data_IF_043294694289
#
_entry.id   IF_043294694289
#
_cell.length_a   1.000
_cell.length_b   1.000
_cell.length_c   1.000
_cell.angle_alpha   90.00
_cell.angle_beta   90.00
_cell.angle_gamma   90.00
#
_symmetry.space_group_name_H-M   'P 1'
#
loop_
_entity.id
_entity.type
_entity.pdbx_description
1 polymer ?
#
# COMPACT_ATOMS: atom_id res chain seq x y z
N UNK A 1 14.77 -59.67 -12.90
CA UNK A 1 15.56 -59.53 -11.21
C UNK A 1 14.45 -59.85 -10.42
N UNK A 2 14.29 -61.32 -10.01
CA UNK A 2 13.72 -61.44 -9.00
C UNK A 2 14.02 -60.74 -7.66
N UNK A 3 13.76 -60.03 -6.97
CA UNK A 3 13.78 -60.26 -5.00
C UNK A 3 13.77 -61.34 -4.92
N UNK A 4 15.29 -61.77 -3.78
CA UNK A 4 15.51 -62.42 -3.31
C UNK A 4 14.68 -63.30 -2.40
N UNK A 5 14.29 -65.09 -2.61
CA UNK A 5 13.22 -65.42 -1.52
C UNK A 5 13.40 -65.05 -0.36
N UNK A 6 14.44 -64.75 0.61
CA UNK A 6 15.11 -64.54 2.07
C UNK A 6 14.04 -63.22 2.01
N UNK A 7 14.12 -62.35 1.06
CA UNK A 7 12.81 -60.69 0.99
C UNK A 7 11.56 -61.27 1.09
N UNK A 8 11.19 -62.05 0.78
CA UNK A 8 9.77 -62.46 0.26
C UNK A 8 9.49 -63.13 1.63
N UNK A 9 10.64 -64.16 2.18
CA UNK A 9 9.85 -64.88 3.89
C UNK A 9 10.12 -63.35 4.80
N UNK A 10 10.70 -62.45 4.50
CA UNK A 10 11.02 -61.33 5.47
C UNK A 10 9.53 -60.82 5.47
N UNK A 11 8.90 -60.45 4.13
CA UNK A 11 7.66 -59.71 4.09
C UNK A 11 6.81 -60.29 4.40
N UNK A 12 7.01 -61.70 4.32
CA UNK A 12 5.27 -62.39 5.37
C UNK A 12 5.68 -62.96 6.49
N UNK A 13 6.59 -62.33 7.38
CA UNK A 13 6.47 -62.30 9.06
C UNK A 13 6.67 -60.85 9.48
N UNK A 14 6.75 -59.53 8.69
CA UNK A 14 6.65 -58.64 8.99
C UNK A 14 5.33 -57.80 8.98
N UNK A 15 4.83 -58.29 7.51
CA UNK A 15 3.23 -57.86 6.88
C UNK A 15 2.43 -57.95 8.08
N UNK A 16 1.99 -59.05 8.93
CA UNK A 16 0.94 -58.97 9.88
C UNK A 16 1.64 -58.32 10.99
N UNK A 17 2.74 -58.35 11.06
CA UNK A 17 3.31 -57.69 13.19
C UNK A 17 3.11 -56.43 12.52
N UNK A 18 3.21 -55.60 11.43
CA UNK A 18 2.87 -54.52 10.95
C UNK A 18 1.41 -53.91 11.26
N UNK A 19 0.34 -55.00 10.22
CA UNK A 19 -1.35 -54.85 10.84
C UNK A 19 -1.40 -55.24 11.87
N UNK A 20 -0.56 -55.98 12.89
CA UNK A 20 -1.51 -55.77 14.38
C UNK A 20 -1.06 -54.90 15.05
N UNK A 21 0.00 -54.17 14.69
CA UNK A 21 0.64 -52.69 15.35
C UNK A 21 -0.46 -51.97 14.88
N UNK A 22 -0.77 -51.78 13.60
CA UNK A 22 -2.01 -50.74 13.53
C UNK A 22 -3.52 -50.91 13.99
N UNK A 23 -3.43 -51.68 14.14
CA UNK A 23 -5.14 -52.23 14.64
C UNK A 23 -5.05 -51.76 15.99
N UNK A 24 -3.87 -52.02 16.88
CA UNK A 24 -3.92 -51.59 18.54
C UNK A 24 -3.66 -50.07 18.59
N UNK A 25 -2.65 -49.39 17.35
CA UNK A 25 -3.56 -47.80 17.44
C UNK A 25 -4.55 -47.35 17.17
N UNK A 26 -5.23 -47.83 16.30
CA UNK A 26 -6.51 -47.75 15.58
C UNK A 26 -7.55 -48.09 17.50
N UNK A 27 -7.19 -49.18 17.67
CA UNK A 27 -8.17 -49.30 19.44
C UNK A 27 -8.11 -48.57 20.22
N UNK A 28 -6.46 -48.03 20.60
CA UNK A 28 -6.24 -46.72 21.23
C UNK A 28 -6.45 -45.14 20.86
N UNK A 29 -6.66 -45.20 19.88
CA UNK A 29 -7.16 -43.82 18.95
C UNK A 29 -8.78 -44.09 19.49
N UNK A 30 -9.84 -44.73 19.61
CA UNK A 30 -10.97 -44.56 19.83
C UNK A 30 -11.47 -45.01 21.23
N UNK A 31 -10.12 -45.45 22.07
CA UNK A 31 -10.15 -45.35 23.64
C UNK A 31 -9.99 -44.39 24.02
N UNK A 32 -9.09 -43.18 23.64
CA UNK A 32 -8.98 -42.04 23.54
C UNK A 32 -9.79 -41.09 23.05
N UNK A 33 -10.30 -41.43 22.28
CA UNK A 33 -11.18 -40.43 21.90
C UNK A 33 -13.12 -40.52 22.42
N UNK A 34 -13.17 -41.43 23.67
CA UNK A 34 -14.57 -42.25 24.41
C UNK A 34 -13.65 -41.46 25.68
N UNK A 35 -12.56 -41.49 25.96
CA UNK A 35 -11.96 -41.33 27.44
C UNK A 35 -12.26 -39.39 27.43
N UNK A 36 -11.88 -38.95 26.25
CA UNK A 36 -11.69 -37.34 26.08
C UNK A 36 -12.69 -36.51 25.11
N UNK A 37 -13.71 -37.18 25.13
CA UNK A 37 -14.56 -37.03 23.84
C UNK A 37 -14.88 -35.24 24.07
N UNK A 38 -15.22 -34.58 25.35
CA UNK A 38 -15.20 -32.88 25.52
C UNK A 38 -13.76 -32.10 24.75
N UNK A 39 -12.28 -32.49 25.25
CA UNK A 39 -11.51 -32.16 24.63
C UNK A 39 -11.21 -31.18 24.13
N UNK A 40 -11.70 -31.49 22.69
CA UNK A 40 -11.57 -30.66 21.31
C UNK A 40 -12.55 -29.01 21.78
N UNK A 41 -13.71 -29.61 23.03
CA UNK A 41 -14.69 -28.44 22.98
C UNK A 41 -14.25 -27.68 23.87
N UNK A 42 -13.80 -27.68 24.71
CA UNK A 42 -12.91 -26.98 25.81
C UNK A 42 -11.82 -26.49 25.16
N UNK A 43 -11.01 -27.05 24.57
CA UNK A 43 -10.00 -26.18 23.67
C UNK A 43 -10.85 -24.88 22.95
N UNK A 44 -11.74 -25.09 22.04
CA UNK A 44 -12.42 -24.36 21.42
C UNK A 44 -12.95 -22.91 22.42
N UNK A 45 -13.46 -23.52 23.22
CA UNK A 45 -14.14 -22.36 24.17
C UNK A 45 -12.79 -21.53 25.01
N UNK A 46 -11.54 -22.51 25.23
CA UNK A 46 -10.36 -21.60 25.51
C UNK A 46 -10.29 -20.51 24.66
N UNK A 47 -9.76 -21.27 23.40
CA UNK A 47 -9.43 -20.17 22.07
C UNK A 47 -10.33 -19.41 21.54
N UNK A 48 -11.82 -19.32 21.63
CA UNK A 48 -12.80 -18.51 21.80
C UNK A 48 -12.60 -17.01 22.75
N UNK A 49 -12.04 -17.52 24.24
CA UNK A 49 -12.22 -16.65 25.41
C UNK A 49 -11.20 -16.04 24.86
N UNK A 50 -9.91 -16.18 24.31
CA UNK A 50 -8.74 -15.84 24.04
C UNK A 50 -8.63 -14.89 22.82
N UNK A 51 -9.17 -15.27 22.30
CA UNK A 51 -9.38 -14.42 21.37
C UNK A 51 -10.77 -13.40 21.21
N UNK A 52 -11.71 -13.24 21.84
CA UNK A 52 -12.45 -12.46 22.10
C UNK A 52 -11.78 -11.25 22.68
N UNK A 53 -10.80 -11.86 23.53
CA UNK A 53 -10.09 -10.66 24.75
C UNK A 53 -8.82 -9.90 23.69
N UNK A 54 -8.19 -10.87 22.31
CA UNK A 54 -7.31 -10.24 21.88
C UNK A 54 -7.03 -11.39 20.56
N UNK A 55 -7.38 -11.10 19.64
CA UNK A 55 -7.38 -11.51 18.30
C UNK A 55 -6.17 -12.20 18.07
N UNK A 56 -5.28 -11.80 18.30
CA UNK A 56 -3.60 -11.93 18.64
C UNK A 56 -3.39 -12.85 19.31
N UNK A 57 -4.04 -13.53 20.28
CA UNK A 57 -3.54 -14.47 21.07
C UNK A 57 -4.49 -15.56 20.09
N UNK A 58 -5.24 -15.31 19.69
CA UNK A 58 -5.67 -16.92 18.31
C UNK A 58 -5.14 -16.77 17.52
N UNK A 59 -4.03 -15.96 16.88
CA UNK A 59 -3.16 -16.00 16.02
C UNK A 59 -1.96 -16.73 16.63
N UNK A 60 -1.25 -16.53 18.10
CA UNK A 60 -0.43 -16.91 18.50
C UNK A 60 -0.66 -18.31 18.39
N UNK A 61 -2.01 -18.64 19.55
CA UNK A 61 -2.43 -20.17 19.32
C UNK A 61 -2.33 -20.71 17.96
N UNK A 62 -2.57 -20.08 17.35
CA UNK A 62 -2.29 -21.07 15.41
C UNK A 62 -1.04 -21.10 15.98
N UNK A 63 -0.12 -20.19 15.25
CA UNK A 63 1.41 -20.73 15.65
C UNK A 63 1.76 -21.64 16.27
N UNK A 64 1.55 -21.61 17.75
CA UNK A 64 2.35 -22.32 19.14
C UNK A 64 1.64 -24.31 18.43
N UNK A 65 0.21 -24.22 17.95
CA UNK A 65 -0.17 -25.19 17.39
C UNK A 65 0.31 -26.20 16.00
N UNK A 66 1.05 -24.98 15.06
CA UNK A 66 1.65 -25.44 14.11
C UNK A 66 2.91 -25.85 13.66
N UNK A 67 3.90 -25.08 14.95
CA UNK A 67 4.80 -25.54 15.14
C UNK A 67 5.52 -27.11 15.71
N UNK A 68 4.60 -27.43 16.64
CA UNK A 68 4.35 -28.45 17.08
C UNK A 68 3.44 -30.08 16.50
N UNK A 69 2.73 -29.40 15.54
CA UNK A 69 2.08 -30.38 14.82
C UNK A 69 2.87 -32.15 14.68
N UNK A 70 3.72 -31.81 14.41
CA UNK A 70 4.71 -33.51 13.77
C UNK A 70 5.10 -34.09 15.12
N UNK A 71 5.19 -33.38 16.03
CA UNK A 71 5.06 -34.34 17.77
C UNK A 71 4.28 -34.47 17.68
N UNK A 72 2.94 -34.10 17.97
CA UNK A 72 1.47 -34.61 18.06
C UNK A 72 1.27 -35.22 17.55
N UNK A 73 1.68 -35.61 16.09
CA UNK A 73 1.44 -36.77 15.17
C UNK A 73 2.38 -37.98 15.25
N UNK A 74 3.63 -37.70 16.05
CA UNK A 74 4.29 -38.58 16.65
C UNK A 74 3.89 -39.44 18.15
N UNK A 75 3.52 -38.64 18.68
CA UNK A 75 2.73 -39.33 20.20
C UNK A 75 1.25 -40.03 19.60
N UNK A 76 0.15 -39.32 19.24
CA UNK A 76 -0.80 -40.20 19.24
C UNK A 76 -1.74 -39.25 18.08
N UNK A 77 -2.20 -40.11 16.99
CA UNK A 77 -2.95 -39.70 16.21
C UNK A 77 -4.31 -38.96 16.61
N UNK A 78 -4.83 -39.49 17.82
CA UNK A 78 -5.82 -38.87 17.96
C UNK A 78 -5.69 -37.08 18.76
N UNK A 79 -4.45 -36.72 19.30
CA UNK A 79 -4.57 -35.80 19.60
C UNK A 79 -4.06 -34.77 18.40
N UNK A 80 -2.97 -35.38 17.38
CA UNK A 80 -2.92 -34.44 15.91
C UNK A 80 -4.03 -34.07 15.49
N UNK A 81 -5.43 -34.90 15.62
CA UNK A 81 -6.81 -34.35 15.15
C UNK A 81 -7.30 -33.43 15.73
N UNK A 82 -7.25 -33.58 16.89
CA UNK A 82 -7.70 -32.25 17.80
C UNK A 82 -7.04 -31.43 18.07
N UNK A 83 -5.72 -31.05 17.76
CA UNK A 83 -5.15 -29.94 17.71
C UNK A 83 -5.28 -29.64 16.24
N UNK A 84 -4.97 -30.09 15.51
CA UNK A 84 -5.45 -29.72 13.95
C UNK A 84 -7.09 -29.06 13.58
N UNK A 85 -7.80 -29.65 14.51
CA UNK A 85 -9.59 -29.74 14.33
C UNK A 85 -9.74 -27.97 15.39
N UNK A 86 -8.83 -27.90 16.27
CA UNK A 86 -8.18 -26.53 17.05
C UNK A 86 -7.72 -25.40 16.31
N UNK A 87 -6.79 -26.19 15.71
CA UNK A 87 -6.15 -24.73 14.67
C UNK A 87 -7.11 -24.22 13.70
N UNK A 88 -7.65 -24.97 13.33
CA UNK A 88 -8.72 -24.64 12.13
C UNK A 88 -9.93 -23.64 12.29
N UNK A 89 -10.35 -23.86 13.67
CA UNK A 89 -11.16 -22.89 15.16
C UNK A 89 -11.03 -21.39 15.08
N UNK A 90 -9.54 -21.80 14.83
CA UNK A 90 -8.92 -20.37 15.14
C UNK A 90 -8.20 -19.66 14.44
N UNK A 91 -8.09 -20.56 13.01
CA UNK A 91 -8.20 -19.72 11.69
C UNK A 91 -9.35 -19.12 11.22
N UNK A 92 -10.64 -20.06 11.16
CA UNK A 92 -11.94 -19.14 11.32
C UNK A 92 -12.40 -18.25 11.66
N UNK A 93 -11.50 -17.96 13.24
CA UNK A 93 -11.82 -17.09 14.02
C UNK A 93 -11.07 -16.38 13.57
N UNK A 94 -10.03 -16.30 12.88
CA UNK A 94 -9.07 -14.76 12.72
C UNK A 94 -9.75 -13.96 10.95
N UNK A 95 -9.97 -15.36 10.37
CA UNK A 95 -10.98 -15.02 9.00
C UNK A 95 -12.36 -14.04 9.31
N UNK A 96 -12.65 -14.59 9.93
CA UNK A 96 -13.85 -13.76 10.15
C UNK A 96 -13.70 -12.01 11.31
N UNK A 97 -12.91 -12.19 12.10
CA UNK A 97 -12.66 -10.76 12.23
C UNK A 97 -12.05 -10.26 11.43
N UNK A 98 -11.05 -11.00 10.14
CA UNK A 98 -10.62 -9.72 9.13
C UNK A 98 -11.62 -9.45 8.29
N UNK A 99 -12.73 -10.34 8.14
CA UNK A 99 -14.15 -9.78 6.92
C UNK A 99 -14.89 -8.65 7.89
N UNK A 100 -14.53 -8.56 8.83
CA UNK A 100 -15.47 -7.99 9.72
C UNK A 100 -14.41 -6.40 9.70
N UNK A 101 -13.19 -6.55 9.96
CA UNK A 101 -11.84 -5.32 9.48
C UNK A 101 -12.40 -4.75 8.25
N UNK A 102 -12.74 -5.55 7.19
CA UNK A 102 -12.74 -4.97 5.66
C UNK A 102 -13.85 -4.11 5.81
N UNK A 103 -15.16 -4.93 6.44
CA UNK A 103 -16.55 -4.33 5.87
C UNK A 103 -16.29 -2.88 6.85
N UNK A 104 -15.56 -3.25 8.24
CA UNK A 104 -15.39 -1.75 9.22
C UNK A 104 -14.86 -0.62 7.89
N UNK A 105 -13.51 -0.85 7.22
CA UNK A 105 -13.30 -0.07 6.75
C UNK A 105 -13.64 0.60 5.45
N UNK A 106 -14.33 -0.31 4.94
CA UNK A 106 -15.23 0.06 3.72
C UNK A 106 -16.39 0.67 3.92
N UNK A 107 -16.87 1.05 5.32
CA UNK A 107 -18.18 1.58 5.98
C UNK A 107 -17.49 3.37 6.32
N UNK A 108 -16.47 3.45 6.76
CA UNK A 108 -15.51 4.86 6.61
C UNK A 108 -15.63 6.05 6.22
N UNK A 109 -16.42 6.74 6.71
CA UNK A 109 -15.86 8.15 6.18
C UNK A 109 -14.73 9.37 6.68
N UNK A 110 -14.13 9.92 5.92
CA UNK A 110 -12.98 10.78 6.63
C UNK A 110 -13.54 11.84 5.83
N UNK A 111 -12.49 12.91 6.35
CA UNK A 111 -12.24 14.39 6.10
C UNK A 111 -11.11 14.73 5.29
N UNK A 112 -11.37 14.62 4.33
CA UNK A 112 -9.85 14.28 3.01
C UNK A 112 -8.93 15.86 3.32
N UNK A 113 -9.64 17.07 3.89
CA UNK A 113 -9.33 18.13 3.88
C UNK A 113 -8.23 18.48 4.55
N UNK A 114 -6.88 18.50 3.67
CA UNK A 114 -5.36 18.46 4.13
C UNK A 114 -5.28 17.74 5.74
N UNK A 115 -5.59 16.36 5.64
CA UNK A 115 -5.86 15.93 7.06
C UNK A 115 -4.85 14.76 7.46
N UNK A 116 -3.61 14.77 6.66
CA UNK A 116 -2.56 14.10 5.93
C UNK A 116 -2.82 12.52 6.30
N UNK A 117 -2.10 11.65 6.87
CA UNK A 117 -2.38 10.28 6.44
C UNK A 117 -3.51 9.89 7.75
N UNK A 118 -4.96 9.28 7.09
CA UNK A 118 -5.59 9.19 7.69
C UNK A 118 -5.86 7.89 8.99
N UNK A 119 -6.63 8.05 9.45
CA UNK A 119 -6.98 7.04 10.84
C UNK A 119 -7.39 5.66 10.42
N UNK A 120 -8.18 5.22 9.59
CA UNK A 120 -8.65 4.10 9.43
C UNK A 120 -7.23 3.49 8.53
N UNK A 121 -6.36 3.92 7.33
CA UNK A 121 -5.13 3.09 7.39
C UNK A 121 -4.12 3.17 8.23
N UNK A 122 -3.72 4.02 9.24
CA UNK A 122 -2.91 3.86 10.33
C UNK A 122 -3.17 2.74 11.20
N UNK A 123 -4.57 2.57 11.47
CA UNK A 123 -5.29 0.94 12.14
C UNK A 123 -5.03 0.31 11.43
N UNK A 124 -5.46 -0.01 10.24
CA UNK A 124 -5.09 -1.31 9.62
C UNK A 124 -3.49 -1.73 9.23
N UNK A 125 -2.20 -0.73 8.99
CA UNK A 125 -1.31 -1.00 9.34
C UNK A 125 -0.26 -1.35 10.65
N UNK A 126 -1.02 -0.85 11.47
CA UNK A 126 -0.66 -1.51 13.01
C UNK A 126 -1.32 -2.45 13.08
N UNK A 127 -2.38 -2.48 12.70
CA UNK A 127 -2.89 -3.81 13.08
C UNK A 127 -2.42 -5.17 12.25
N UNK A 128 -1.65 -5.27 11.40
CA UNK A 128 -0.79 -5.64 10.29
C UNK A 128 0.76 -5.84 10.90
N UNK A 129 1.15 -4.98 11.33
CA UNK A 129 2.92 -5.16 12.06
C UNK A 129 2.11 -5.81 13.29
N UNK A 130 1.29 -5.80 14.35
CA UNK A 130 1.16 -6.44 15.01
C UNK A 130 1.00 -7.98 15.07
N UNK A 131 0.16 -8.46 14.24
CA UNK A 131 0.22 -9.81 13.43
C UNK A 131 1.67 -10.15 12.79
N UNK A 132 2.47 -9.81 12.36
CA UNK A 132 3.62 -9.99 11.67
C UNK A 132 4.49 -9.83 12.84
N UNK A 133 4.82 -9.44 14.56
CA UNK A 133 5.17 -9.32 15.70
C UNK A 133 4.67 -10.66 16.33
N UNK A 134 3.74 -11.13 16.46
CA UNK A 134 3.37 -11.91 16.85
C UNK A 134 3.25 -13.33 16.56
N UNK A 135 3.62 -13.59 15.30
CA UNK A 135 3.99 -14.50 14.36
C UNK A 135 5.81 -15.13 14.19
N UNK A 136 6.13 -14.20 14.57
CA UNK A 136 7.78 -13.99 14.74
C UNK A 136 8.22 -14.97 13.63
N UNK A 137 8.01 -14.81 12.13
CA UNK A 137 8.10 -15.67 11.32
C UNK A 137 7.98 -17.28 11.55
N UNK A 138 6.97 -18.01 12.19
CA UNK A 138 6.57 -19.22 12.75
C UNK A 138 5.42 -19.68 12.19
N UNK A 139 4.76 -19.11 11.35
CA UNK A 139 3.62 -19.21 11.19
C UNK A 139 3.44 -19.70 9.79
N UNK A 140 2.67 -20.58 9.23
CA UNK A 140 2.26 -21.16 7.59
C UNK A 140 1.77 -19.38 7.26
N UNK A 141 2.52 -19.44 6.05
CA UNK A 141 2.04 -18.31 5.19
C UNK A 141 0.86 -17.98 4.90
N UNK A 142 -0.08 -19.12 4.75
CA UNK A 142 -1.27 -19.32 4.36
C UNK A 142 -2.40 -18.32 4.64
N UNK A 143 -2.25 -18.17 5.91
CA UNK A 143 -3.23 -17.78 7.13
C UNK A 143 -3.24 -15.71 6.81
N UNK A 144 -1.71 -15.74 7.16
CA UNK A 144 -1.36 -14.59 7.03
C UNK A 144 -1.30 -13.66 5.51
N UNK A 145 -1.17 -14.40 4.81
CA UNK A 145 -1.50 -14.17 2.73
C UNK A 145 -3.03 -13.74 2.45
N UNK A 146 -3.94 -14.56 3.17
CA UNK A 146 -5.28 -14.52 3.02
C UNK A 146 -5.42 -13.48 3.97
N UNK A 147 -5.14 -13.22 4.74
CA UNK A 147 -5.24 -11.35 5.67
C UNK A 147 -4.73 -10.42 4.81
N UNK A 148 -3.69 -10.32 4.54
CA UNK A 148 -2.91 -9.17 3.86
C UNK A 148 -3.84 -8.86 2.57
N UNK A 149 -3.96 -10.42 1.72
CA UNK A 149 -4.66 -10.13 0.26
C UNK A 149 -6.24 -9.83 0.74
N UNK A 150 -6.92 -9.89 1.79
CA UNK A 150 -7.97 -9.33 1.98
C UNK A 150 -8.24 -7.34 2.25
N UNK A 151 -7.23 -7.64 3.17
CA UNK A 151 -7.09 -6.11 4.04
C UNK A 151 -6.21 -5.50 2.84
N UNK A 152 -5.48 -5.28 2.36
CA UNK A 152 -4.54 -4.38 1.76
C UNK A 152 -5.44 -3.77 0.96
N UNK A 153 -5.75 -4.92 -0.25
CA UNK A 153 -6.71 -3.88 -1.35
C UNK A 153 -8.31 -3.32 -0.28
N UNK A 154 -8.36 -3.55 0.35
CA UNK A 154 -9.56 -3.21 0.95
C UNK A 154 -9.33 -1.43 1.74
N UNK A 155 -8.34 -1.42 2.01
CA UNK A 155 -7.71 -0.64 2.74
C UNK A 155 -7.48 0.78 1.55
N UNK A 156 -6.49 0.17 0.28
CA UNK A 156 -6.47 0.88 -0.78
C UNK A 156 -7.41 1.53 -1.61
N UNK A 157 -8.23 0.52 -1.85
CA UNK A 157 -10.22 0.76 -2.96
C UNK A 157 -10.72 1.58 -1.72
N UNK A 158 -10.23 1.84 -0.62
CA UNK A 158 -11.07 2.75 0.35
C UNK A 158 -10.14 4.09 0.40
N UNK A 159 -9.30 4.38 0.11
CA UNK A 159 -8.57 5.46 0.15
C UNK A 159 -8.52 6.48 -0.88
N UNK A 160 -9.13 5.43 -1.67
CA UNK A 160 -9.39 5.98 -3.76
C UNK A 160 -10.74 6.74 -3.35
N UNK A 161 -11.53 5.86 -2.59
CA UNK A 161 -12.80 6.48 -2.42
C UNK A 161 -13.58 7.47 -2.00
N UNK A 162 -12.35 7.97 -0.54
CA UNK A 162 -12.41 8.60 0.23
C UNK A 162 -11.72 10.12 -0.02
N UNK A 163 -10.88 9.69 -0.88
CA UNK A 163 -10.15 11.10 -2.06
C UNK A 163 -11.44 11.87 -3.07
N UNK A 164 -11.99 10.45 -3.52
CA UNK A 164 -12.90 11.05 -4.34
C UNK A 164 -14.10 11.97 -3.50
N UNK A 165 -14.00 11.85 -2.87
CA UNK A 165 -15.45 12.96 -2.18
C UNK A 165 -14.98 14.62 -1.63
N UNK A 166 -13.73 14.69 -2.18
CA UNK A 166 -13.11 15.97 -2.05
C UNK A 166 -11.79 16.15 -3.77
N UNK A 167 -12.35 16.27 -5.03
CA UNK A 167 -11.94 15.89 -5.73
C UNK A 167 -9.81 17.21 -5.83
N UNK A 168 -11.03 18.22 -5.48
CA UNK A 168 -9.49 19.49 -4.86
C UNK A 168 -8.30 18.77 -4.25
N UNK A 169 -8.53 17.66 -3.11
CA UNK A 169 -7.61 17.28 -2.35
C UNK A 169 -7.54 15.96 -3.10
N UNK A 170 -8.27 15.42 -3.23
CA UNK A 170 -7.75 13.72 -3.61
C UNK A 170 -6.20 13.61 -3.90
N UNK A 171 -5.49 14.37 -4.98
CA UNK A 171 -4.09 13.61 -5.18
C UNK A 171 -3.59 13.80 -4.13
N UNK A 172 -3.35 14.80 -2.81
CA UNK A 172 -3.05 15.37 -1.94
C UNK A 172 -3.35 14.14 -0.96
N UNK A 173 -4.71 13.64 -1.21
CA UNK A 173 -5.15 12.43 0.32
C UNK A 173 -4.64 11.33 -0.47
N UNK A 174 -4.26 10.93 -1.75
CA UNK A 174 -3.79 9.61 -2.45
C UNK A 174 -2.31 9.89 -1.58
N UNK A 175 -1.63 11.32 -2.23
CA UNK A 175 0.16 11.23 -1.95
C UNK A 175 0.16 10.72 -0.94
N UNK A 176 -0.38 11.28 0.32
CA UNK A 176 0.22 11.31 1.81
C UNK A 176 -0.07 9.83 2.44
N UNK A 177 -1.39 9.04 1.59
CA UNK A 177 -1.53 7.89 1.80
C UNK A 177 -0.96 6.88 1.74
N UNK A 178 -0.57 7.08 0.61
CA UNK A 178 -0.14 5.99 -0.91
C UNK A 178 1.53 5.83 0.05
N UNK A 179 2.13 6.85 0.03
CA UNK A 179 3.58 7.02 0.75
C UNK A 179 3.47 6.14 2.42
N UNK A 180 2.34 6.84 3.30
CA UNK A 180 2.51 6.17 4.41
C UNK A 180 2.45 4.26 4.17
N UNK A 181 1.96 4.25 3.21
CA UNK A 181 1.33 2.63 3.29
C UNK A 181 2.75 1.83 2.60
N UNK A 182 3.12 2.21 1.53
CA UNK A 182 4.61 1.86 0.96
C UNK A 182 5.42 1.82 1.97
N UNK A 183 5.78 2.81 2.27
CA UNK A 183 6.84 2.74 3.84
C UNK A 183 6.95 1.76 4.95
N UNK A 184 5.57 1.82 5.38
CA UNK A 184 5.17 0.88 6.09
C UNK A 184 5.05 -0.50 6.26
N UNK A 185 4.59 -0.57 4.99
CA UNK A 185 4.71 -1.95 4.52
C UNK A 185 6.01 -3.11 4.34
N UNK A 186 6.74 -1.76 3.83
CA UNK A 186 7.96 -2.58 4.12
C UNK A 186 9.34 -2.11 4.58
N UNK A 187 8.94 -1.40 6.35
CA UNK A 187 9.32 -1.47 7.52
C UNK A 187 8.84 -2.72 7.87
N UNK A 188 7.44 -3.00 7.95
CA UNK A 188 6.99 -4.42 8.72
C UNK A 188 7.51 -5.43 8.50
N UNK A 189 7.58 -6.07 6.93
CA UNK A 189 8.51 -7.26 6.41
C UNK A 189 8.59 -6.53 5.02
N UNK A 190 10.13 -6.74 4.85
CA UNK A 190 10.74 -6.15 3.51
C UNK A 190 11.21 -8.16 2.90
N UNK A 191 10.71 -9.06 3.45
CA UNK A 191 11.23 -10.14 2.55
C UNK A 191 9.87 -10.57 1.68
N UNK A 192 10.63 -10.81 0.53
CA UNK A 192 9.53 -10.93 -0.64
C UNK A 192 8.84 -11.86 -0.83
N UNK A 193 8.83 -12.60 0.08
CA UNK A 193 7.74 -14.07 -0.18
C UNK A 193 6.64 -13.43 0.63
N UNK A 194 6.21 -12.48 0.89
CA UNK A 194 5.08 -12.35 1.47
C UNK A 194 4.39 -11.27 0.45
N UNK A 195 2.98 -11.18 0.48
CA UNK A 195 1.96 -10.28 -0.31
C UNK A 195 2.50 -8.59 0.21
N UNK A 196 3.26 -8.50 1.21
CA UNK A 196 3.58 -7.10 1.85
C UNK A 196 4.04 -6.36 1.22
N UNK A 197 5.31 -6.95 0.49
CA UNK A 197 6.19 -5.93 -0.31
C UNK A 197 5.58 -6.02 -1.99
N UNK A 198 4.76 -6.69 -2.40
CA UNK A 198 3.49 -6.52 -3.83
C UNK A 198 3.03 -5.03 -3.39
N UNK A 199 2.22 -4.93 -2.36
CA UNK A 199 1.36 -4.30 -1.99
C UNK A 199 2.29 -2.77 -1.33
N UNK A 200 3.64 -2.95 -1.03
CA UNK A 200 4.38 -1.18 -0.80
C UNK A 200 4.88 -1.51 -1.99
N UNK A 201 5.21 -1.92 -3.17
CA UNK A 201 5.24 -1.32 -4.36
C UNK A 201 4.58 -0.78 -5.43
N UNK A 202 2.71 -1.52 -4.92
CA UNK A 202 1.86 -0.83 -5.75
C UNK A 202 1.47 0.49 -5.13
N UNK A 203 1.52 0.51 -3.52
CA UNK A 203 1.30 1.80 -3.19
C UNK A 203 2.08 2.99 -3.52
N UNK A 204 3.60 2.30 -3.76
CA UNK A 204 4.70 3.27 -4.39
C UNK A 204 4.51 4.03 -5.73
N UNK A 205 3.83 3.12 -6.93
CA UNK A 205 3.17 2.94 -7.50
C UNK A 205 2.53 4.42 -7.84
N UNK A 206 1.06 4.11 -6.84
CA UNK A 206 -0.26 5.15 -6.91
C UNK A 206 0.60 6.41 -6.01
N UNK A 207 1.61 6.49 -5.31
CA UNK A 207 2.26 7.56 -4.49
C UNK A 207 2.77 8.50 -5.87
N UNK A 208 3.38 7.94 -6.61
CA UNK A 208 4.42 8.28 -7.55
C UNK A 208 3.88 9.17 -8.67
N UNK A 209 2.58 8.72 -9.07
CA UNK A 209 1.24 9.10 -10.05
C UNK A 209 0.66 10.25 -9.28
N UNK A 210 0.13 10.29 -8.13
CA UNK A 210 -0.63 11.32 -7.27
C UNK A 210 -0.10 12.25 -7.18
N UNK A 211 1.97 12.19 -6.66
CA UNK A 211 2.64 13.46 -6.68
C UNK A 211 2.76 14.20 -8.26
N UNK A 212 2.60 13.45 -9.03
CA UNK A 212 2.59 13.86 -10.66
C UNK A 212 1.36 15.05 -10.91
N UNK A 213 0.02 14.03 -9.92
CA UNK A 213 -0.46 15.19 -10.37
C UNK A 213 -0.34 15.97 -9.44
N UNK A 214 -0.09 16.11 -8.00
CA UNK A 214 -0.33 16.71 -7.10
C UNK A 214 0.67 18.40 -7.62
N UNK A 215 1.64 17.84 -8.08
CA UNK A 215 2.74 18.81 -8.41
C UNK A 215 2.47 19.45 -9.74
N UNK A 216 1.75 19.34 -10.75
CA UNK A 216 0.94 19.43 -11.71
C UNK A 216 -0.28 20.50 -11.13
N UNK A 217 -1.23 20.11 -10.08
CA UNK A 217 -2.23 21.26 -9.68
C UNK A 217 -1.53 22.09 -9.37
N UNK A 218 -0.25 22.45 -8.52
CA UNK A 218 -0.12 23.45 -7.18
C UNK A 218 0.38 23.98 -8.79
N UNK A 219 1.13 23.78 -9.52
CA UNK A 219 1.96 24.67 -10.86
C UNK A 219 0.64 25.64 -11.53
N UNK A 220 -0.61 24.84 -11.67
CA UNK A 220 -1.89 25.27 -12.56
C UNK A 220 -2.25 26.19 -11.63
N UNK A 221 -2.70 26.19 -10.24
CA UNK A 221 -3.00 27.06 -9.24
C UNK A 221 -2.30 28.25 -9.39
N UNK A 222 -1.07 27.74 -8.90
CA UNK A 222 -0.41 29.33 -9.25
C UNK A 222 -0.44 29.96 -10.45
N UNK A 223 -0.49 29.45 -11.83
CA UNK A 223 -0.57 30.30 -12.98
C UNK A 223 -1.67 30.09 -13.62
N UNK A 224 -2.83 30.57 -13.17
CA UNK A 224 -3.74 29.77 -13.61
C UNK A 224 -4.29 30.78 -15.33
N UNK A 225 -3.61 31.39 -15.93
CA UNK A 225 -3.72 31.89 -17.28
C UNK A 225 -2.56 31.55 -17.81
N UNK A 226 -1.55 31.16 -17.79
CA UNK A 226 -0.37 31.03 -18.35
C UNK A 226 -0.21 29.26 -19.05
N UNK A 227 -0.83 28.25 -17.47
CA UNK A 227 -0.57 27.01 -18.05
C UNK A 227 -1.84 26.55 -19.31
N UNK A 228 -3.31 27.33 -18.83
CA UNK A 228 -4.62 27.07 -20.47
C UNK A 228 -4.08 27.73 -21.51
N UNK A 229 -3.26 28.45 -21.24
CA UNK A 229 -2.92 28.93 -22.66
C UNK A 229 -1.74 28.44 -23.26
N UNK A 230 -0.42 28.01 -22.72
CA UNK A 230 -0.05 27.10 -23.11
C UNK A 230 -0.19 26.02 -23.60
N UNK A 231 -0.88 25.18 -23.01
CA UNK A 231 -1.66 24.27 -23.53
C UNK A 231 -2.34 24.00 -24.43
N UNK A 232 -3.08 25.09 -24.94
CA UNK A 232 -4.14 25.49 -25.78
C UNK A 232 -3.35 25.44 -27.07
N UNK A 233 -1.69 26.53 -27.00
CA UNK A 233 -0.91 26.14 -28.18
C UNK A 233 0.09 24.93 -28.61
N UNK A 234 0.32 23.98 -27.09
CA UNK A 234 0.86 22.86 -27.45
C UNK A 234 -0.28 22.00 -28.34
N UNK A 235 -1.55 21.86 -28.03
CA UNK A 235 -2.30 21.31 -28.62
C UNK A 235 -2.59 21.70 -29.99
N UNK A 236 -2.70 22.80 -30.42
CA UNK A 236 -2.06 23.52 -31.69
C UNK A 236 -1.29 23.13 -32.52
N UNK A 237 -0.34 22.87 -31.88
CA UNK A 237 1.20 22.70 -32.67
C UNK A 237 1.00 20.95 -33.15
N UNK A 238 0.43 20.18 -32.38
CA UNK A 238 -0.01 19.19 -33.13
C UNK A 238 -0.07 19.09 -34.59
N UNK A 239 -0.77 20.08 -35.17
CA UNK A 239 -1.69 19.60 -36.13
C UNK A 239 -1.08 20.95 -37.25
N UNK A 240 -0.53 21.80 -36.33
CA UNK A 240 -0.67 23.23 -37.33
C UNK A 240 0.77 23.40 -37.03
N UNK A 241 2.13 23.64 -38.02
CA UNK A 241 3.16 24.64 -37.98
C UNK A 241 3.66 25.90 -37.24
N UNK A 242 4.70 25.49 -36.68
CA UNK A 242 4.94 26.58 -35.81
C UNK A 242 4.58 28.45 -36.22
N UNK A 243 4.99 28.77 -37.64
CA UNK A 243 4.80 29.78 -37.74
C UNK A 243 3.61 30.37 -38.14
N UNK A 244 2.57 29.25 -38.24
CA UNK A 244 0.91 29.16 -38.40
C UNK A 244 -0.27 29.56 -37.45
N UNK A 245 0.56 28.98 -36.04
CA UNK A 245 0.12 29.44 -34.93
C UNK A 245 -0.70 30.69 -34.63
N UNK A 246 0.06 31.76 -34.71
CA UNK A 246 0.04 33.24 -34.32
C UNK A 246 -1.51 33.58 -35.21
N UNK A 247 -1.85 32.78 -36.07
CA UNK A 247 -3.32 32.91 -37.10
C UNK A 247 -4.50 32.27 -36.17
N UNK A 248 -4.08 31.07 -34.88
CA UNK A 248 -5.33 30.49 -34.28
C UNK A 248 -5.17 31.37 -33.15
N UNK A 249 -3.88 31.28 -32.41
CA UNK A 249 -4.01 32.56 -30.94
C UNK A 249 -3.18 33.61 -31.18
N UNK A 250 -4.09 34.70 -31.09
CA UNK A 250 -3.04 36.22 -31.03
C UNK A 250 -2.17 36.07 -30.40
N UNK A 251 -1.27 36.47 -31.15
CA UNK A 251 0.19 37.01 -30.29
C UNK A 251 0.45 38.42 -29.75
N UNK A 252 -0.59 39.04 -29.47
CA UNK A 252 -0.56 40.68 -28.75
C UNK A 252 -1.02 39.52 -27.60
N UNK A 253 -2.64 38.40 -27.28
CA UNK A 253 -2.81 38.13 -26.19
C UNK A 253 -1.76 37.23 -25.52
N UNK A 254 -1.17 36.59 -26.44
CA UNK A 254 0.39 35.61 -25.82
C UNK A 254 1.23 36.48 -25.17
N UNK A 255 1.67 37.62 -25.57
CA UNK A 255 2.93 38.79 -25.09
C UNK A 255 1.92 39.35 -23.71
N UNK A 256 0.78 39.42 -23.95
CA UNK A 256 0.30 39.80 -22.77
C UNK A 256 0.28 38.94 -21.11
N UNK A 257 0.06 37.41 -21.56
CA UNK A 257 -0.21 36.60 -20.52
C UNK A 257 1.20 36.56 -20.05
N UNK A 258 2.15 36.50 -21.22
CA UNK A 258 3.75 36.15 -20.80
C UNK A 258 4.52 37.34 -20.01
N UNK A 259 3.96 38.89 -20.37
CA UNK A 259 4.40 40.06 -19.59
C UNK A 259 3.91 40.00 -18.11
N UNK A 260 2.36 39.36 -17.93
CA UNK A 260 2.08 39.57 -16.37
C UNK A 260 2.78 38.31 -15.83
N UNK A 261 2.91 36.84 -16.13
CA UNK A 261 3.79 36.13 -16.20
C UNK A 261 4.71 36.56 -15.28
N UNK A 262 5.73 37.52 -15.98
CA UNK A 262 7.52 37.73 -15.73
C UNK A 262 6.91 38.85 -14.08
N UNK A 263 6.20 39.46 -13.95
CA UNK A 263 5.93 40.16 -13.62
C UNK A 263 5.41 39.39 -11.92
N UNK A 264 4.83 38.48 -11.69
CA UNK A 264 4.54 37.67 -10.84
C UNK A 264 5.09 36.35 -10.75
N UNK A 265 5.96 35.97 -11.28
CA UNK A 265 6.45 34.88 -11.33
C UNK A 265 6.98 34.31 -9.98
N UNK A 266 8.31 35.24 -9.65
CA UNK A 266 8.64 34.84 -8.35
C UNK A 266 7.20 34.95 -6.85
N UNK A 267 6.32 35.80 -6.99
CA UNK A 267 4.95 35.81 -6.14
C UNK A 267 4.41 34.51 -6.36
N UNK A 268 3.87 33.84 -7.55
CA UNK A 268 3.35 32.96 -7.71
C UNK A 268 4.59 31.50 -7.14
N UNK A 269 5.81 31.10 -7.39
CA UNK A 269 6.21 30.47 -6.72
C UNK A 269 6.06 30.25 -4.88
N UNK A 270 6.25 31.70 -4.48
CA UNK A 270 6.18 32.09 -2.90
C UNK A 270 4.57 31.33 -2.61
N UNK A 271 3.46 31.59 -3.50
CA UNK A 271 1.78 30.84 -3.20
C UNK A 271 2.42 29.50 -3.42
N UNK A 272 2.99 29.23 -3.89
CA UNK A 272 3.35 27.39 -4.38
C UNK A 272 3.98 27.13 -3.03
N UNK A 273 4.82 27.67 -2.68
CA UNK A 273 5.63 27.18 -1.24
C UNK A 273 4.87 27.52 -0.19
N UNK A 274 4.02 27.89 0.49
CA UNK A 274 3.38 28.55 1.19
C UNK A 274 2.01 27.75 1.03
N UNK A 275 1.45 27.29 -0.17
CA UNK A 275 0.20 26.20 -0.27
C UNK A 275 1.23 24.85 -0.03
N UNK A 276 2.05 24.66 -0.20
CA UNK A 276 2.33 23.17 -0.27
C UNK A 276 3.17 23.05 1.49
N UNK A 277 3.32 24.16 2.10
CA UNK A 277 3.79 24.28 3.39
C UNK A 277 2.34 23.74 4.53
N UNK A 278 1.02 24.72 3.73
CA UNK A 278 -0.13 24.81 4.15
C UNK A 278 -0.60 22.39 4.62
N UNK A 279 -0.55 22.24 3.14
CA UNK A 279 -1.23 20.99 2.65
C UNK A 279 -0.31 20.18 3.77
N UNK A 280 0.70 20.43 4.04
CA UNK A 280 1.95 19.17 4.75
C UNK A 280 2.14 20.03 6.19
N UNK A 281 1.05 20.31 6.67
CA UNK A 281 1.34 20.79 8.16
C UNK A 281 1.24 19.82 8.89
N UNK A 282 0.42 18.34 8.85
CA UNK A 282 0.60 17.11 9.48
C UNK A 282 2.24 16.51 9.13
N UNK A 283 2.37 16.45 8.29
CA UNK A 283 3.88 15.83 7.91
C UNK A 283 5.32 16.62 7.15
N UNK A 284 5.44 17.94 8.15
CA UNK A 284 6.47 18.90 7.16
C UNK A 284 7.55 18.54 6.50
N UNK A 285 7.92 16.97 6.73
CA UNK A 285 9.16 16.38 6.27
C UNK A 285 9.33 15.59 4.64
N UNK A 286 7.96 15.81 4.50
CA UNK A 286 7.75 15.68 2.79
C UNK A 286 7.99 17.29 2.18
N UNK A 287 7.68 18.16 2.81
CA UNK A 287 7.57 19.22 1.63
C UNK A 287 8.98 19.38 0.90
N UNK A 288 9.86 18.90 1.54
CA UNK A 288 11.52 19.27 0.80
C UNK A 288 11.34 17.92 -0.36
N UNK A 289 11.21 17.48 -0.14
CA UNK A 289 10.98 15.98 -1.35
C UNK A 289 9.98 16.25 -2.25
N UNK A 290 8.82 16.72 -1.92
CA UNK A 290 7.94 17.38 -2.83
C UNK A 290 8.45 18.30 -3.80
N UNK A 291 8.69 19.17 -3.00
CA UNK A 291 9.59 20.69 -3.52
C UNK A 291 10.07 20.48 -4.51
N UNK A 292 11.15 19.40 -4.30
CA UNK A 292 11.95 19.02 -5.82
C UNK A 292 11.48 18.56 -6.56
N UNK A 293 10.32 17.60 -6.38
CA UNK A 293 10.16 17.43 -7.91
C UNK A 293 8.98 18.35 -8.65
N UNK A 294 8.82 19.62 -7.49
CA UNK A 294 7.75 20.29 -8.25
C UNK A 294 8.87 21.19 -8.57
N UNK A 295 10.25 21.56 -8.53
CA UNK A 295 11.29 22.13 -9.22
C UNK A 295 11.65 21.69 -10.86
N UNK A 296 12.06 20.04 -10.73
CA UNK A 296 12.01 19.45 -11.47
C UNK A 296 10.88 19.64 -12.87
N UNK A 297 9.40 19.41 -12.44
CA UNK A 297 8.26 19.65 -13.08
C UNK A 297 8.26 21.16 -13.81
N UNK A 298 8.23 22.05 -12.57
CA UNK A 298 8.67 23.91 -13.29
C UNK A 298 9.32 23.85 -14.39
N UNK A 299 10.36 23.68 -14.05
CA UNK A 299 12.02 23.56 -14.76
C UNK A 299 11.79 23.51 -16.28
N UNK A 300 11.20 21.80 -16.50
CA UNK A 300 10.79 21.44 -17.35
C UNK A 300 9.78 22.16 -18.52
N UNK A 301 8.36 22.79 -17.79
CA UNK A 301 7.27 23.66 -18.02
C UNK A 301 8.17 24.77 -18.24
N UNK A 302 8.62 25.48 -17.54
CA UNK A 302 9.73 26.87 -18.27
C UNK A 302 10.09 26.81 -19.47
N UNK A 303 11.07 25.55 -19.63
CA UNK A 303 11.75 25.46 -21.00
C UNK A 303 10.49 25.06 -21.84
N UNK A 304 9.43 24.57 -21.89
CA UNK A 304 8.85 24.34 -23.08
C UNK A 304 8.13 25.92 -23.49
N UNK A 305 7.73 26.68 -22.08
CA UNK A 305 6.97 27.72 -22.19
C UNK A 305 8.36 28.94 -23.27
N UNK A 306 9.57 28.77 -22.88
CA UNK A 306 10.64 29.55 -23.38
C UNK A 306 10.44 28.86 -25.31
N UNK A 307 10.25 28.19 -25.25
CA UNK A 307 10.61 27.36 -26.89
C UNK A 307 9.45 27.53 -27.66
N UNK A 308 7.82 27.42 -27.22
CA UNK A 308 6.62 27.92 -27.22
C UNK A 308 6.52 28.85 -27.97
N UNK A 309 7.04 30.29 -26.84
CA UNK A 309 6.67 31.40 -27.02
C UNK A 309 8.03 31.77 -27.92
N UNK A 310 9.11 31.39 -28.71
CA UNK A 310 10.41 31.65 -29.53
C UNK A 310 9.62 31.17 -30.75
N UNK A 311 9.56 29.71 -30.84
CA UNK A 311 8.92 29.15 -32.19
C UNK A 311 8.03 29.42 -32.95
N UNK A 312 6.75 29.41 -31.92
CA UNK A 312 5.40 30.10 -32.55
C UNK A 312 5.49 31.62 -32.58
N UNK A 313 5.97 32.87 -31.76
CA UNK A 313 5.55 33.77 -31.77
C UNK A 313 6.72 34.38 -31.78
N UNK A 314 8.25 34.33 -31.79
CA UNK A 314 9.35 34.78 -31.81
C UNK A 314 9.16 36.18 -30.43
N UNK A 315 8.66 35.82 -29.45
CA UNK A 315 8.40 36.20 -28.28
C UNK A 315 9.71 35.58 -27.23
N UNK A 316 10.14 36.29 -26.42
CA UNK A 316 11.30 35.56 -25.09
C UNK A 316 10.44 35.16 -23.92
N UNK A 317 10.40 34.48 -23.18
CA UNK A 317 9.89 34.34 -22.31
C UNK A 317 10.98 34.13 -20.90
N UNK A 318 9.91 35.24 -20.10
CA UNK A 318 10.67 35.55 -18.65
C UNK A 318 10.00 35.34 -17.67
N UNK A 319 10.56 34.96 -16.71
CA UNK A 319 12.13 34.66 -16.66
C UNK A 319 12.30 33.47 -17.59
N UNK A 320 13.62 34.06 -18.18
CA UNK A 320 14.35 32.89 -18.91
C UNK A 320 14.66 31.28 -17.76
N UNK A 321 14.85 30.48 -19.05
CA UNK A 321 14.98 28.96 -17.88
C UNK A 321 15.87 28.87 -16.86
N UNK A 322 17.23 29.52 -16.86
CA UNK A 322 17.50 29.34 -15.59
C UNK A 322 17.46 30.18 -14.80
N UNK A 323 16.71 31.61 -14.87
CA UNK A 323 16.29 32.46 -14.07
C UNK A 323 14.99 31.92 -13.25
N UNK A 324 14.25 30.91 -13.77
CA UNK A 324 13.26 30.46 -13.63
C UNK A 324 13.66 29.38 -12.34
N UNK A 325 14.75 28.66 -12.75
CA UNK A 325 15.01 27.37 -12.04
C UNK A 325 15.74 28.26 -10.53
N UNK A 326 16.60 29.08 -10.67
CA UNK A 326 16.68 29.94 -9.42
C UNK A 326 16.02 30.57 -8.83
N UNK A 327 15.05 30.97 -9.31
CA UNK A 327 13.81 31.82 -8.48
C UNK A 327 13.28 30.46 -7.35
N UNK A 328 12.79 29.14 -8.41
CA UNK A 328 12.27 27.71 -7.78
C UNK A 328 13.39 27.48 -6.14
N UNK A 329 14.83 27.62 -6.85
CA UNK A 329 15.92 26.90 -5.94
C UNK A 329 16.15 27.44 -4.46
N UNK A 330 15.29 28.96 -4.96
CA UNK A 330 15.26 29.50 -3.74
C UNK A 330 14.59 29.13 -2.39
N UNK A 331 13.47 28.81 -2.69
CA UNK A 331 12.37 27.88 -1.90
C UNK A 331 12.94 26.66 -1.53
N UNK A 332 14.16 25.97 -2.06
CA UNK A 332 14.44 24.17 -1.43
C UNK A 332 15.26 24.47 -0.27
N UNK A 333 15.74 25.30 0.11
CA UNK A 333 16.41 25.67 1.56
C UNK A 333 16.04 26.43 2.28
N UNK A 334 14.52 27.23 1.87
CA UNK A 334 14.45 27.95 3.02
C UNK A 334 13.23 26.79 4.08
N UNK A 335 14.78 26.05 4.93
CA UNK A 335 14.34 25.62 6.20
C UNK A 335 13.94 26.71 7.41
N UNK A 336 12.88 27.12 7.82
CA UNK A 336 12.40 27.68 9.19
C UNK A 336 11.30 27.75 8.88
#
# INVERSE_FOLDING_TARGET
MCASPLMQQALDHLTPLVLSEQRLLEDLTLTMESIFEKLLKRMNEFGETAGLRNILDALSLVVLVNGNLEEYRQQSAFLYNVMVSFQLQMKRMLIKFTEEQETWISAQSADTKMAGVLAPAKKIVNMIARMEESVCGKTDDSTLMSIYNMMLPATMQWVDKVAESRPKYASLTRLENYLFLSDNLKAINGSKELPLAQYATEAHDRYTENLQRYVASVWEYAFKQLVPLMASIESLMTTVPAPEIQYHSPRQEVRRVLDSTASTFEKSVRIMHDRMKKHFRENPKMLPSVWKQLIAYGSSRVAVYALVAGDCYQLRFEPSPERGLEVLEKFAFTSS
#
